data_IF_258883772154
#
_entry.id   IF_258883772154
#
_cell.length_a   1.000
_cell.length_b   1.000
_cell.length_c   1.000
_cell.angle_alpha   90.00
_cell.angle_beta   90.00
_cell.angle_gamma   90.00
#
_symmetry.space_group_name_H-M   'P 1'
#
loop_
_entity.id
_entity.type
_entity.pdbx_description
1 polymer ?
#
# COMPACT_ATOMS: atom_id res chain seq x y z
N UNK A 1 4.25 -1.74 -13.04
CA UNK A 1 5.25 -3.22 -13.43
C UNK A 1 5.63 -2.40 -14.87
N UNK A 2 6.34 -3.12 -15.46
CA UNK A 2 7.09 -2.32 -16.78
C UNK A 2 5.84 -2.94 -17.80
N UNK A 3 5.76 -1.73 -18.68
CA UNK A 3 4.75 -1.77 -19.88
C UNK A 3 3.14 -1.77 -19.37
N UNK A 4 3.01 -1.43 -18.71
CA UNK A 4 1.65 -1.05 -18.04
C UNK A 4 1.30 0.67 -18.00
N UNK A 5 1.92 0.86 -19.01
CA UNK A 5 0.94 2.74 -18.97
C UNK A 5 0.01 2.96 -20.31
N UNK A 6 -0.97 4.01 -20.05
CA UNK A 6 -1.58 3.99 -21.10
C UNK A 6 -0.85 3.96 -22.12
N UNK A 7 -1.54 3.08 -23.74
CA UNK A 7 -1.48 2.87 -24.64
C UNK A 7 -0.60 1.61 -24.83
N UNK A 8 -0.29 0.93 -23.70
CA UNK A 8 0.67 0.09 -24.03
C UNK A 8 0.08 -1.15 -23.69
N UNK A 9 0.36 -2.51 -24.23
CA UNK A 9 -0.24 -4.28 -23.84
C UNK A 9 0.35 -4.72 -23.13
N UNK A 10 -0.49 -5.41 -22.28
CA UNK A 10 -0.22 -6.47 -21.32
C UNK A 10 -0.68 -7.85 -21.62
N UNK A 11 0.15 -8.45 -22.14
CA UNK A 11 -0.44 -10.33 -22.12
C UNK A 11 -0.96 -11.47 -20.93
N UNK A 12 -1.85 -11.49 -20.54
CA UNK A 12 -2.47 -12.32 -19.66
C UNK A 12 -1.74 -13.52 -19.54
N UNK A 13 -1.38 -14.57 -18.88
CA UNK A 13 -1.19 -15.72 -18.30
C UNK A 13 0.54 -15.82 -19.10
N UNK A 14 0.86 -14.55 -19.53
CA UNK A 14 2.45 -15.07 -20.38
C UNK A 14 3.48 -14.54 -18.82
N UNK A 15 4.33 -15.53 -19.16
CA UNK A 15 5.32 -15.24 -18.25
C UNK A 15 6.19 -13.72 -18.72
N UNK A 16 5.93 -12.91 -17.93
CA UNK A 16 5.88 -11.61 -18.21
C UNK A 16 7.40 -11.20 -17.72
N UNK A 17 7.71 -10.24 -17.81
CA UNK A 17 9.02 -9.89 -17.05
C UNK A 17 9.15 -9.73 -15.92
N UNK A 18 10.36 -10.14 -15.37
CA UNK A 18 10.14 -10.39 -13.55
C UNK A 18 10.37 -8.42 -13.40
N UNK A 19 8.95 -8.23 -11.97
CA UNK A 19 9.13 -6.90 -11.46
C UNK A 19 9.95 -6.60 -11.29
N UNK A 20 10.92 -5.45 -11.76
CA UNK A 20 11.96 -4.90 -11.22
C UNK A 20 12.48 -3.95 -10.25
N UNK A 21 12.71 -3.21 -9.34
CA UNK A 21 13.34 -2.66 -8.20
C UNK A 21 12.39 -2.70 -7.48
N UNK A 22 12.10 -3.47 -7.12
CA UNK A 22 11.42 -3.93 -5.67
C UNK A 22 12.27 -4.43 -4.58
N UNK A 23 11.59 -3.35 -3.51
CA UNK A 23 12.11 -3.96 -2.13
C UNK A 23 12.26 -5.33 -1.72
N UNK A 24 13.33 -6.01 -1.36
CA UNK A 24 13.60 -7.72 -1.51
C UNK A 24 12.76 -8.23 -0.59
N UNK A 25 11.52 -7.58 0.47
CA UNK A 25 10.65 -8.24 1.46
C UNK A 25 9.63 -8.37 0.34
N UNK A 26 9.20 -7.39 -0.71
CA UNK A 26 8.11 -7.45 -1.53
C UNK A 26 8.50 -8.69 -2.99
N UNK A 27 9.66 -8.21 -3.24
CA UNK A 27 9.99 -9.21 -4.59
C UNK A 27 10.46 -10.18 -3.69
N UNK A 28 10.23 -11.18 -2.52
CA UNK A 28 10.52 -12.35 -2.17
C UNK A 28 9.65 -13.02 -0.94
N UNK A 29 7.95 -12.48 -1.99
CA UNK A 29 6.60 -12.69 -1.12
C UNK A 29 6.67 -14.12 -1.79
N UNK A 30 5.99 -14.93 -0.90
CA UNK A 30 5.21 -16.36 -1.13
C UNK A 30 3.92 -16.33 -1.40
N UNK A 31 3.05 -16.72 -2.50
CA UNK A 31 3.62 -16.58 -3.57
C UNK A 31 4.26 -14.84 -4.16
N UNK A 32 5.00 -15.28 -5.23
CA UNK A 32 5.64 -14.45 -5.75
C UNK A 32 5.19 -13.72 -6.70
N UNK A 33 4.40 -11.87 -7.00
CA UNK A 33 4.03 -11.41 -7.68
C UNK A 33 4.03 -11.50 -9.08
N UNK A 34 2.74 -11.43 -9.55
CA UNK A 34 2.76 -11.53 -10.74
C UNK A 34 3.03 -10.81 -11.74
N UNK A 35 3.94 -10.49 -12.64
CA UNK A 35 4.13 -10.10 -13.73
C UNK A 35 3.13 -9.72 -14.55
N UNK A 36 3.46 -7.95 -15.19
CA UNK A 36 2.26 -7.52 -15.95
C UNK A 36 1.06 -7.08 -14.61
N UNK A 37 1.36 -7.11 -13.48
CA UNK A 37 0.06 -6.52 -12.66
C UNK A 37 1.09 -5.65 -11.97
N UNK A 38 0.47 -4.39 -11.79
CA UNK A 38 1.27 -3.38 -10.61
C UNK A 38 0.88 -3.76 -9.28
N UNK A 39 1.52 -3.12 -8.09
CA UNK A 39 1.35 -3.49 -6.74
C UNK A 39 1.49 -2.09 -6.32
N UNK A 40 0.62 -2.24 -5.11
CA UNK A 40 0.61 -1.10 -4.50
C UNK A 40 0.85 -1.47 -2.71
N UNK A 41 2.00 -0.58 -2.11
CA UNK A 41 2.06 -0.42 -0.88
C UNK A 41 1.56 0.65 0.14
N UNK A 42 0.61 0.41 0.87
CA UNK A 42 0.06 1.15 1.99
C UNK A 42 0.72 0.84 3.07
N UNK A 43 0.82 2.89 3.73
CA UNK A 43 1.69 2.43 4.98
C UNK A 43 0.67 3.53 5.97
N UNK A 44 -0.02 3.06 7.14
CA UNK A 44 -0.70 4.15 7.18
C UNK A 44 -0.54 3.76 8.93
N UNK A 45 -1.68 4.24 9.72
CA UNK A 45 -1.50 4.13 11.33
C UNK A 45 -3.34 4.12 11.51
N UNK A 46 -3.18 3.29 12.62
CA UNK A 46 -4.61 2.64 13.03
C UNK A 46 -5.86 3.59 13.03
N UNK A 47 -7.20 3.57 12.68
CA UNK A 47 -8.14 5.00 12.62
C UNK A 47 -8.27 5.05 14.30
N UNK A 48 -7.76 3.64 15.41
CA UNK A 48 -7.82 4.12 17.09
C UNK A 48 -6.10 4.46 17.20
N UNK A 49 -6.14 5.13 18.25
CA UNK A 49 -4.90 5.21 18.68
C UNK A 49 -5.17 5.41 20.86
N UNK A 50 -4.14 5.08 21.28
CA UNK A 50 -4.06 5.39 22.69
C UNK A 50 -2.91 6.47 22.70
N UNK A 51 -3.75 7.77 23.88
CA UNK A 51 -2.44 8.68 24.36
C UNK A 51 -1.63 8.42 25.26
N UNK A 52 -0.55 8.80 24.48
CA UNK A 52 0.72 8.88 25.58
C UNK A 52 0.65 9.37 26.86
N UNK A 53 1.07 9.26 27.72
CA UNK A 53 1.11 9.48 29.39
C UNK A 53 2.62 9.04 29.78
N UNK A 54 3.56 8.97 29.09
CA UNK A 54 4.95 8.65 29.62
C UNK A 54 5.91 8.77 28.47
N UNK A 55 6.98 9.16 28.35
CA UNK A 55 7.94 8.86 27.53
C UNK A 55 9.10 8.87 28.36
N UNK A 56 9.62 7.73 28.05
CA UNK A 56 11.32 7.93 28.64
C UNK A 56 12.17 6.96 28.32
N UNK A 57 13.33 7.97 27.59
CA UNK A 57 14.56 7.45 27.20
C UNK A 57 14.96 6.13 27.72
N UNK A 58 16.10 5.15 27.07
CA UNK A 58 16.78 4.21 27.74
C UNK A 58 17.82 3.53 26.30
N UNK A 59 18.89 4.67 26.69
CA UNK A 59 19.93 4.75 25.59
C UNK A 59 19.43 4.61 24.43
N UNK A 60 19.29 3.97 23.25
CA UNK A 60 18.99 3.75 21.62
C UNK A 60 17.59 3.76 21.76
N UNK A 61 16.72 3.39 22.68
CA UNK A 61 15.65 2.41 23.33
C UNK A 61 14.73 3.47 23.83
N UNK A 62 12.81 3.52 23.49
CA UNK A 62 11.88 4.35 24.33
C UNK A 62 10.72 3.56 24.97
N UNK A 63 10.43 4.13 26.50
CA UNK A 63 9.11 2.99 26.59
C UNK A 63 8.39 4.69 26.81
N UNK A 64 7.30 3.81 25.98
CA UNK A 64 6.07 4.53 26.11
C UNK A 64 4.87 3.92 26.97
N UNK A 65 4.44 4.78 28.03
CA UNK A 65 3.36 4.59 28.67
C UNK A 65 1.83 5.05 28.28
N UNK A 66 0.64 3.88 28.29
CA UNK A 66 -0.40 4.75 28.49
C UNK A 66 -1.25 3.56 29.07
N UNK A 67 -2.58 4.34 29.07
CA UNK A 67 -3.84 3.51 29.88
C UNK A 67 -4.26 1.92 29.65
N UNK A 68 -3.33 0.75 29.86
CA UNK A 68 -3.63 -0.31 29.59
C UNK A 68 -5.30 -0.67 29.35
N UNK A 69 -6.50 -0.31 30.40
CA UNK A 69 -7.71 -0.39 30.29
C UNK A 69 -8.31 -0.30 28.51
N UNK A 70 -7.18 1.10 27.58
CA UNK A 70 -7.31 1.39 26.20
C UNK A 70 -6.72 0.23 25.53
N UNK A 71 -5.77 -0.35 25.29
CA UNK A 71 -4.94 -1.49 24.82
C UNK A 71 -5.81 -2.13 23.76
N UNK A 72 -6.72 -2.24 23.95
CA UNK A 72 -7.77 -2.95 22.80
C UNK A 72 -7.67 -2.38 21.69
N UNK A 73 -7.83 -1.11 21.56
CA UNK A 73 -7.35 -0.28 20.75
C UNK A 73 -5.96 -0.36 19.43
N UNK A 74 -4.83 -0.97 20.03
CA UNK A 74 -3.86 -1.13 19.39
C UNK A 74 -3.72 -2.82 18.76
N UNK A 75 -4.65 -3.57 19.64
CA UNK A 75 -5.09 -5.04 19.18
C UNK A 75 -6.10 -5.84 18.20
N UNK A 76 -6.68 -4.30 18.12
CA UNK A 76 -7.76 -4.84 17.43
C UNK A 76 -7.78 -5.60 15.71
N UNK A 77 -8.76 -5.32 14.84
CA UNK A 77 -8.99 -5.68 13.35
C UNK A 77 -8.17 -7.42 13.46
N UNK A 78 -8.26 -8.17 14.26
CA UNK A 78 -7.62 -9.39 14.47
C UNK A 78 -5.85 -9.41 14.33
N UNK A 79 -5.21 -8.48 15.30
CA UNK A 79 -3.67 -8.10 15.33
C UNK A 79 -3.50 -8.34 16.70
N UNK A 80 -3.57 -9.28 17.37
CA UNK A 80 -3.91 -9.82 19.12
C UNK A 80 -2.42 -8.87 19.50
N UNK A 81 -1.22 -9.11 18.64
CA UNK A 81 0.37 -8.73 19.01
C UNK A 81 0.82 -7.84 17.78
N UNK A 82 0.46 -6.60 18.14
CA UNK A 82 1.26 -5.67 17.10
C UNK A 82 2.80 -5.49 17.49
N UNK A 83 3.73 -5.38 16.52
CA UNK A 83 4.67 -5.18 16.39
C UNK A 83 5.89 -4.29 15.63
N UNK A 84 4.70 -3.14 14.94
CA UNK A 84 5.10 -1.89 14.59
C UNK A 84 4.07 -0.95 14.99
N UNK A 85 4.23 0.24 15.47
CA UNK A 85 3.70 1.13 16.34
C UNK A 85 3.81 2.68 15.34
N UNK A 86 3.05 3.88 15.82
CA UNK A 86 3.34 5.02 15.28
C UNK A 86 3.39 6.04 16.38
N UNK A 87 3.44 6.44 16.63
CA UNK A 87 3.71 7.90 17.55
C UNK A 87 3.47 9.05 16.70
N UNK A 88 2.48 9.98 17.26
CA UNK A 88 1.98 11.04 16.48
C UNK A 88 1.64 12.18 17.37
N UNK A 89 1.66 13.49 17.51
CA UNK A 89 1.10 14.90 17.57
C UNK A 89 0.66 15.67 16.08
N UNK A 90 0.50 17.00 16.37
CA UNK A 90 0.12 17.97 15.40
C UNK A 90 1.25 18.38 14.28
N UNK A 91 2.45 18.05 14.96
CA UNK A 91 3.55 18.33 14.42
C UNK A 91 4.40 17.04 13.66
N UNK A 92 4.72 16.16 14.29
CA UNK A 92 5.56 14.92 13.89
C UNK A 92 4.64 13.73 13.80
N UNK A 93 5.17 12.64 12.85
CA UNK A 93 4.96 11.41 13.36
C UNK A 93 5.72 10.51 12.56
N UNK A 94 6.38 9.60 13.31
CA UNK A 94 7.58 8.60 13.39
C UNK A 94 6.58 7.15 13.79
N UNK A 95 7.31 6.04 12.59
CA UNK A 95 6.89 5.05 12.88
C UNK A 95 8.37 3.84 13.69
N UNK A 96 7.99 2.81 14.41
CA UNK A 96 8.91 1.90 14.81
C UNK A 96 8.51 0.79 14.93
N UNK A 97 9.33 -0.45 15.34
CA UNK A 97 9.14 -1.31 15.63
C UNK A 97 9.40 -1.33 17.24
N UNK A 98 8.51 -2.38 17.75
CA UNK A 98 8.38 -2.28 19.46
C UNK A 98 7.54 -3.35 20.04
N UNK A 99 8.07 -3.60 21.25
CA UNK A 99 7.83 -4.53 21.63
C UNK A 99 6.60 -4.41 22.99
N UNK A 100 6.28 -5.00 23.42
CA UNK A 100 4.12 -4.81 24.36
C UNK A 100 4.35 -5.52 24.97
N UNK A 101 3.74 -4.78 26.45
CA UNK A 101 3.20 -5.29 27.49
C UNK A 101 1.91 -4.63 27.74
N UNK A 102 0.34 -4.92 28.40
CA UNK A 102 -0.87 -3.86 28.17
C UNK A 102 -0.61 -2.85 28.86
N UNK A 103 -0.08 -1.50 28.40
CA UNK A 103 0.17 0.08 28.91
C UNK A 103 1.64 0.51 28.41
N UNK A 104 1.98 -0.25 27.70
CA UNK A 104 3.77 0.23 27.79
C UNK A 104 3.98 -0.38 26.23
N UNK A 105 4.35 0.35 25.23
CA UNK A 105 5.18 0.06 23.67
C UNK A 105 6.47 0.70 24.09
N UNK A 106 7.49 -0.36 23.99
CA UNK A 106 9.19 0.05 24.00
C UNK A 106 9.41 -0.14 22.62
N UNK A 107 10.05 0.96 21.72
CA UNK A 107 10.61 1.66 20.94
C UNK A 107 11.53 1.10 20.20
N UNK A 108 11.86 -0.02 19.77
CA UNK A 108 13.52 -0.77 19.49
C UNK A 108 14.42 0.37 18.59
N UNK A 109 15.19 0.67 19.16
CA UNK A 109 16.54 1.61 18.64
C UNK A 109 15.84 2.94 18.31
N UNK A 110 14.97 3.38 18.47
CA UNK A 110 14.30 4.70 18.44
C UNK A 110 14.53 5.63 20.28
N UNK A 111 15.58 6.92 19.81
CA UNK A 111 14.64 7.50 20.65
C UNK A 111 13.68 8.81 20.83
N UNK A 112 12.86 8.72 21.06
CA UNK A 112 11.57 9.72 20.71
C UNK A 112 11.60 10.68 21.64
N UNK A 113 12.99 10.81 22.45
CA UNK A 113 12.74 11.82 24.04
C UNK A 113 12.91 13.39 23.38
N UNK A 114 12.18 14.63 23.90
CA UNK A 114 12.34 15.88 23.97
C UNK A 114 11.33 16.44 22.92
N UNK A 115 11.04 14.91 21.34
CA UNK A 115 9.91 15.46 20.63
C UNK A 115 8.54 15.83 20.63
N UNK A 116 8.06 14.92 21.30
CA UNK A 116 6.95 14.88 21.44
C UNK A 116 6.06 15.35 23.38
N UNK A 117 5.05 16.34 23.55
CA UNK A 117 4.79 16.42 24.65
C UNK A 117 3.39 15.64 24.98
N UNK A 118 3.80 14.71 26.02
CA UNK A 118 2.54 13.71 26.45
C UNK A 118 1.42 14.29 26.96
N UNK A 119 0.10 13.85 27.11
CA UNK A 119 -0.82 14.39 28.16
C UNK A 119 -0.65 14.06 29.26
N UNK A 120 -1.51 14.97 30.13
CA UNK A 120 -2.19 15.96 29.73
C UNK A 120 -2.15 16.63 28.88
N UNK A 121 -0.84 18.01 28.73
CA UNK A 121 -0.50 18.92 28.54
C UNK A 121 -0.26 18.85 26.95
N UNK A 122 0.11 18.04 26.58
CA UNK A 122 0.32 17.53 24.91
C UNK A 122 -0.99 16.41 24.12
N UNK A 123 -0.58 16.37 22.86
CA UNK A 123 -1.76 15.63 22.50
C UNK A 123 -1.32 14.15 21.81
N UNK A 124 0.05 13.76 22.10
CA UNK A 124 0.52 12.57 21.82
C UNK A 124 -0.32 11.49 21.59
N UNK A 125 -0.30 10.76 20.42
CA UNK A 125 -0.91 9.48 20.09
C UNK A 125 0.08 8.64 19.98
N UNK A 126 -0.44 7.47 20.30
CA UNK A 126 0.56 5.80 20.17
C UNK A 126 -0.77 5.30 19.20
N UNK A 127 -0.17 4.56 17.84
CA UNK A 127 -1.31 3.82 17.08
C UNK A 127 -0.21 3.02 16.36
N UNK A 128 -1.19 1.36 16.42
CA UNK A 128 -1.06 0.70 14.93
C UNK A 128 -0.36 1.13 14.35
N UNK A 129 0.92 0.89 13.65
CA UNK A 129 1.51 1.21 12.43
C UNK A 129 1.28 -0.28 11.45
N UNK A 130 0.51 0.39 10.10
CA UNK A 130 0.45 -0.92 9.05
C UNK A 130 1.33 -0.48 7.88
N UNK A 131 1.70 -1.91 7.14
CA UNK A 131 2.36 -1.99 6.22
C UNK A 131 1.97 -2.92 5.59
N UNK A 132 0.74 -2.64 4.23
CA UNK A 132 0.32 -3.71 3.86
C UNK A 132 1.00 -3.55 1.83
N UNK A 133 1.00 -4.30 1.67
CA UNK A 133 1.40 -4.94 0.28
C UNK A 133 -0.05 -5.69 -0.51
N UNK A 134 -0.68 -4.92 -1.41
CA UNK A 134 -1.66 -5.62 -2.01
C UNK A 134 -0.92 -5.87 -4.35
N UNK A 135 -1.45 -7.05 -4.14
CA UNK A 135 -0.64 -7.39 -5.35
C UNK A 135 -1.28 -8.97 -6.16
N UNK A 136 -0.99 -9.24 -7.51
CA UNK A 136 -1.59 -10.38 -7.62
C UNK A 136 -1.27 -11.19 -7.59
N UNK A 137 -1.19 -12.44 -7.27
CA UNK A 137 -0.14 -13.98 -7.67
C UNK A 137 -1.02 -15.23 -7.46
N UNK A 138 -0.40 -16.01 -8.62
CA UNK A 138 -1.09 -17.29 -8.82
C UNK A 138 -1.24 -18.17 -7.56
N UNK A 139 -2.03 -18.40 -7.12
CA UNK A 139 -2.53 -19.49 -6.11
C UNK A 139 -1.39 -20.86 -6.31
N UNK A 140 -0.49 -21.55 -5.42
CA UNK A 140 0.10 -22.32 -5.71
C UNK A 140 0.02 -23.57 -5.63
N UNK A 141 -1.50 -24.26 -5.46
CA UNK A 141 -2.27 -25.41 -5.35
C UNK A 141 -3.21 -25.26 -6.22
N UNK A 142 -3.66 -24.67 -6.72
CA UNK A 142 -4.84 -24.25 -7.66
C UNK A 142 -4.27 -23.73 -8.94
N UNK A 143 -3.01 -22.74 -9.16
CA UNK A 143 -2.91 -21.93 -10.37
C UNK A 143 -3.84 -20.92 -10.97
N UNK A 144 -4.58 -20.38 -9.88
CA UNK A 144 -5.37 -19.34 -10.34
C UNK A 144 -5.39 -18.20 -9.57
N UNK A 145 -4.94 -17.32 -10.47
CA UNK A 145 -4.46 -15.59 -9.87
C UNK A 145 -5.23 -15.55 -9.06
N UNK A 146 -4.86 -14.67 -7.94
CA UNK A 146 -6.08 -14.30 -6.91
C UNK A 146 -5.20 -12.67 -6.26
N UNK A 147 -6.25 -12.17 -6.35
CA UNK A 147 -5.47 -10.79 -5.55
C UNK A 147 -5.29 -10.95 -4.27
N UNK A 148 -4.09 -10.64 -3.75
CA UNK A 148 -3.10 -10.78 -2.13
C UNK A 148 -2.94 -9.94 -1.82
N UNK A 149 -3.09 -9.99 -0.26
CA UNK A 149 -2.81 -8.79 0.61
C UNK A 149 -1.48 -9.35 1.46
N UNK A 150 -0.81 -8.70 1.55
CA UNK A 150 0.86 -9.12 2.41
C UNK A 150 0.68 -8.00 3.99
N UNK A 151 0.82 -8.48 4.83
CA UNK A 151 0.96 -7.43 5.50
C UNK A 151 2.44 -7.78 6.50
N UNK A 152 3.29 -6.63 6.43
CA UNK A 152 4.49 -6.35 7.46
C UNK A 152 4.45 -7.07 8.91
N UNK A 153 5.47 -7.88 9.70
CA UNK A 153 5.65 -7.72 10.79
C UNK A 153 6.81 -6.66 11.19
N UNK A 154 7.30 -7.07 12.63
CA UNK A 154 7.82 -5.91 13.44
C UNK A 154 9.37 -6.01 12.73
N UNK A 155 9.95 -7.39 11.94
CA UNK A 155 11.04 -7.76 11.86
C UNK A 155 10.73 -7.20 9.97
N UNK A 156 9.90 -6.24 9.65
CA UNK A 156 9.78 -5.86 8.22
C UNK A 156 9.53 -6.95 7.20
N UNK A 157 9.09 -8.42 7.49
CA UNK A 157 8.81 -9.04 6.57
C UNK A 157 7.42 -9.19 6.44
N UNK A 158 7.16 -9.82 5.35
CA UNK A 158 5.56 -9.38 4.66
C UNK A 158 4.92 -11.16 4.87
N UNK A 159 3.97 -11.66 5.54
CA UNK A 159 3.09 -12.75 5.58
C UNK A 159 1.93 -12.61 4.10
N UNK A 160 1.33 -13.17 3.45
CA UNK A 160 0.50 -13.12 2.24
C UNK A 160 -0.76 -14.27 2.77
N UNK A 161 -1.96 -13.40 2.59
CA UNK A 161 -2.82 -14.46 2.41
C UNK A 161 -3.79 -13.81 1.25
N UNK A 162 -4.81 -14.52 0.83
CA UNK A 162 -5.43 -14.88 -0.75
C UNK A 162 -6.75 -14.00 -0.38
N UNK A 163 -6.94 -12.75 -1.04
CA UNK A 163 -8.25 -12.47 -0.45
C UNK A 163 -9.29 -12.45 -1.60
N UNK A 164 -9.24 -12.53 -3.06
CA UNK A 164 -9.83 -12.92 -3.91
C UNK A 164 -9.77 -13.62 -5.00
N UNK A 165 -9.71 -14.64 -5.43
CA UNK A 165 -9.46 -15.83 -6.86
C UNK A 165 -10.14 -14.78 -7.74
N UNK A 166 -9.65 -15.25 -9.27
CA UNK A 166 -9.67 -14.95 -10.56
C UNK A 166 -9.17 -13.52 -10.57
N UNK A 167 -8.54 -12.60 -9.56
CA UNK A 167 -7.72 -11.23 -9.79
C UNK A 167 -6.92 -11.87 -10.83
N UNK A 168 -6.82 -11.54 -12.10
CA UNK A 168 -5.67 -11.33 -12.73
C UNK A 168 -4.65 -10.42 -13.05
N UNK A 169 -5.15 -9.00 -13.05
CA UNK A 169 -4.39 -8.04 -13.32
C UNK A 169 -5.01 -6.75 -12.18
N UNK A 170 -4.18 -6.21 -11.65
CA UNK A 170 -3.82 -4.94 -10.92
C UNK A 170 -3.37 -3.70 -11.84
N UNK A 171 -4.07 -2.50 -11.77
CA UNK A 171 -3.18 -1.36 -12.81
C UNK A 171 -3.19 -0.13 -12.11
N UNK A 172 -2.28 0.84 -11.63
CA UNK A 172 -2.95 2.08 -10.99
C UNK A 172 -1.92 3.24 -11.94
N UNK A 173 -2.97 4.25 -11.65
CA UNK A 173 -2.39 6.03 -12.41
C UNK A 173 -2.22 6.52 -11.01
N UNK A 174 -1.47 7.58 -10.93
CA UNK A 174 -1.62 8.54 -9.69
C UNK A 174 -1.51 10.10 -10.59
N UNK A 175 -2.81 10.54 -9.78
CA UNK A 175 -3.56 11.82 -9.95
C UNK A 175 -2.51 12.64 -9.26
N UNK A 176 -1.45 13.70 -9.58
CA UNK A 176 -0.91 14.53 -9.28
C UNK A 176 -1.70 16.10 -9.01
N UNK A 177 -1.60 16.50 -7.29
CA UNK A 177 -1.69 18.03 -7.19
C UNK A 177 -1.04 19.18 -8.55
N UNK A 178 -1.35 20.45 -8.88
CA UNK A 178 -0.72 20.96 -9.74
C UNK A 178 -0.04 22.07 -8.61
N UNK A 179 0.09 21.97 -8.00
CA UNK A 179 1.53 22.16 -6.71
C UNK A 179 2.62 21.08 -6.99
N UNK A 180 3.63 22.01 -7.45
CA UNK A 180 4.80 21.32 -7.96
C UNK A 180 5.59 20.92 -6.71
N UNK A 181 5.06 21.50 -5.44
CA UNK A 181 6.50 21.48 -4.30
C UNK A 181 5.65 21.27 -3.02
N UNK A 182 5.13 20.44 -2.71
CA UNK A 182 4.53 20.27 -1.57
C UNK A 182 4.67 20.62 -0.42
N UNK A 183 4.95 21.36 0.36
CA UNK A 183 5.56 21.69 1.78
C UNK A 183 4.29 22.61 2.79
N UNK A 184 4.69 22.90 4.00
CA UNK A 184 3.99 23.94 4.52
C UNK A 184 3.32 24.87 4.20
N UNK A 185 4.45 25.50 3.88
CA UNK A 185 3.47 26.88 3.12
C UNK A 185 3.13 27.00 1.49
N UNK A 186 3.25 25.85 0.90
CA UNK A 186 2.88 25.48 -0.18
C UNK A 186 1.60 24.22 -0.06
N UNK A 187 0.69 24.26 0.51
CA UNK A 187 0.25 22.79 0.49
C UNK A 187 -0.50 22.65 -0.70
N UNK A 188 -0.80 21.09 -0.90
CA UNK A 188 -1.97 20.64 -1.88
C UNK A 188 -2.95 21.70 -2.27
N UNK A 189 -3.30 22.46 -3.61
CA UNK A 189 -4.27 22.49 -3.83
C UNK A 189 -5.78 22.15 -4.05
N UNK A 190 -5.64 21.11 -4.16
CA UNK A 190 -6.93 19.94 -4.71
C UNK A 190 -7.11 19.57 -6.12
N UNK A 191 -6.08 20.40 -6.80
CA UNK A 191 -6.31 20.57 -8.46
C UNK A 191 -5.38 19.49 -9.20
N UNK A 192 -6.11 17.95 -9.75
CA UNK A 192 -5.45 17.18 -10.62
C UNK A 192 -5.36 17.39 -11.65
N UNK A 193 -3.88 17.76 -11.82
CA UNK A 193 -4.23 18.15 -13.40
C UNK A 193 -3.51 17.58 -14.56
N UNK A 194 -2.93 16.21 -13.81
CA UNK A 194 -2.05 14.95 -14.62
C UNK A 194 -1.85 13.12 -13.82
N UNK A 195 -2.44 12.31 -14.37
CA UNK A 195 -2.29 11.18 -13.97
C UNK A 195 -1.38 10.63 -14.88
N UNK A 196 -0.27 9.61 -13.85
CA UNK A 196 0.53 8.80 -14.43
C UNK A 196 1.16 7.43 -13.71
N UNK A 197 1.81 7.04 -14.47
CA UNK A 197 2.52 5.57 -13.58
C UNK A 197 3.35 5.85 -12.93
N UNK A 198 3.82 5.03 -11.87
CA UNK A 198 4.87 4.70 -10.58
C UNK A 198 6.25 5.30 -10.98
N UNK A 199 6.45 4.98 -12.38
CA UNK A 199 7.96 5.18 -12.68
C UNK A 199 7.97 6.42 -13.55
N UNK A 200 6.79 7.22 -13.63
CA UNK A 200 6.57 8.17 -14.17
C UNK A 200 6.76 9.36 -12.47
N UNK A 201 6.13 9.34 -12.07
CA UNK A 201 5.96 9.79 -10.68
C UNK A 201 7.32 10.16 -9.57
N UNK A 202 8.05 9.19 -9.75
CA UNK A 202 9.20 9.13 -9.43
C UNK A 202 9.87 7.25 -9.19
N UNK A 203 10.99 7.06 -9.33
CA UNK A 203 12.02 5.99 -9.14
C UNK A 203 13.13 6.28 -8.30
N UNK A 204 13.63 7.63 -7.97
CA UNK A 204 14.54 8.01 -6.98
C UNK A 204 13.98 7.86 -5.76
N UNK A 205 14.99 7.57 -4.42
CA UNK A 205 14.91 7.83 -3.08
C UNK A 205 15.00 8.68 -2.39
N UNK A 206 15.27 9.88 -3.21
CA UNK A 206 15.76 11.91 -2.14
C UNK A 206 14.88 12.11 -2.12
N UNK A 207 14.84 13.58 -1.59
CA UNK A 207 13.90 13.98 -1.27
C UNK A 207 12.84 14.73 -2.26
N UNK A 208 13.59 15.22 -3.89
CA UNK A 208 12.85 15.37 -4.81
C UNK A 208 11.79 14.69 -5.33
N UNK A 209 12.17 13.15 -5.08
CA UNK A 209 11.53 12.02 -5.93
C UNK A 209 10.16 11.76 -4.44
N UNK A 210 10.55 12.06 -3.02
CA UNK A 210 9.57 12.17 -2.26
C UNK A 210 8.59 13.38 -2.09
N UNK A 211 8.68 14.31 -2.44
CA UNK A 211 8.27 15.44 -3.06
C UNK A 211 7.18 15.11 -4.38
N UNK A 212 7.53 14.66 -5.58
CA UNK A 212 6.61 14.26 -6.25
C UNK A 212 5.44 12.91 -6.10
N UNK A 213 6.23 12.19 -4.62
CA UNK A 213 4.87 11.01 -4.18
C UNK A 213 4.18 12.21 -3.56
N UNK A 214 4.40 13.29 -2.65
CA UNK A 214 3.77 14.09 -1.46
C UNK A 214 2.51 14.94 -2.90
N UNK A 215 2.09 14.53 -3.61
CA UNK A 215 1.82 15.60 -5.10
C UNK A 215 0.45 14.26 -5.67
N UNK A 216 0.44 13.03 -4.58
CA UNK A 216 -0.80 11.91 -5.49
C UNK A 216 -1.40 12.33 -4.16
N UNK A 217 -2.37 12.77 -4.72
CA UNK A 217 -3.78 13.64 -4.61
C UNK A 217 -4.93 12.24 -4.58
N UNK A 218 -4.85 11.57 -5.82
CA UNK A 218 -6.40 10.66 -6.27
C UNK A 218 -5.13 9.74 -7.25
N UNK A 219 -5.46 8.24 -6.28
CA UNK A 219 -5.12 7.01 -7.00
C UNK A 219 -5.84 6.44 -8.15
N UNK A 220 -6.29 6.17 -8.99
CA UNK A 220 -7.14 5.47 -9.75
C UNK A 220 -6.53 3.85 -9.76
N UNK A 221 -7.54 2.61 -9.85
CA UNK A 221 -7.41 1.23 -9.60
C UNK A 221 -8.15 0.83 -11.26
N UNK A 222 -7.89 -0.17 -11.43
CA UNK A 222 -8.15 -0.73 -12.39
C UNK A 222 -7.96 -2.31 -11.90
N UNK A 223 -8.88 -3.13 -12.28
CA UNK A 223 -8.66 -4.73 -12.06
C UNK A 223 -9.83 -4.95 -13.09
N UNK A 224 -8.32 -6.42 -13.72
CA UNK A 224 -9.02 -7.42 -15.10
C UNK A 224 -9.05 -8.54 -14.31
N UNK A 225 -10.78 -9.13 -13.94
CA UNK A 225 -10.86 -10.31 -13.53
C UNK A 225 -11.99 -11.38 -14.30
N UNK A 226 -11.25 -12.55 -14.13
CA UNK A 226 -12.29 -13.85 -14.76
C UNK A 226 -13.09 -14.47 -13.44
N UNK A 227 -13.79 -15.22 -14.78
CA UNK A 227 -14.07 -16.01 -14.06
C UNK A 227 -13.92 -17.50 -13.80
N UNK A 228 -14.54 -18.17 -12.51
CA UNK A 228 -13.18 -19.01 -11.60
C UNK A 228 -13.68 -20.42 -12.07
N UNK A 229 -14.67 -20.99 -13.11
CA UNK A 229 -14.86 -21.82 -14.08
C UNK A 229 -15.00 -21.03 -15.55
N UNK A 230 -14.42 -22.35 -16.86
CA UNK A 230 -14.95 -22.06 -18.11
C UNK A 230 -16.20 -21.22 -18.49
N UNK A 231 -16.48 -20.36 -19.22
CA UNK A 231 -17.52 -20.20 -19.59
C UNK A 231 -18.10 -20.06 -21.58
N UNK A 232 -17.08 -20.89 -21.86
CA UNK A 232 -17.42 -20.99 -23.13
C UNK A 232 -17.32 -19.61 -23.79
N UNK A 233 -16.47 -18.71 -23.56
CA UNK A 233 -15.93 -17.40 -24.12
C UNK A 233 -15.12 -17.77 -24.85
N UNK A 234 -15.04 -16.72 -25.64
CA UNK A 234 -14.32 -16.96 -27.20
C UNK A 234 -13.27 -16.33 -26.61
N UNK A 235 -12.02 -16.24 -27.25
CA UNK A 235 -11.04 -15.32 -26.90
C UNK A 235 -10.93 -13.94 -28.22
N UNK A 236 -11.06 -13.07 -27.14
CA UNK A 236 -11.13 -11.69 -28.09
C UNK A 236 -10.43 -11.65 -29.39
N UNK A 237 -10.77 -11.55 -30.55
CA UNK A 237 -10.72 -10.61 -31.13
C UNK A 237 -9.41 -9.38 -31.07
N UNK A 238 -8.69 -8.23 -32.08
CA UNK A 238 -7.67 -7.17 -31.73
C UNK A 238 -8.71 -6.28 -31.45
N UNK A 239 -9.34 -6.18 -32.64
CA UNK A 239 -10.72 -5.17 -32.42
C UNK A 239 -11.52 -5.03 -30.96
N UNK A 240 -11.58 -6.23 -30.19
CA UNK A 240 -12.48 -6.39 -29.05
C UNK A 240 -11.81 -6.68 -27.38
N UNK A 241 -10.38 -6.63 -27.46
CA UNK A 241 -9.04 -6.46 -26.85
C UNK A 241 -10.08 -5.57 -25.47
N UNK A 242 -9.90 -6.03 -24.67
CA UNK A 242 -10.45 -5.37 -22.89
C UNK A 242 -9.20 -4.04 -22.41
N UNK A 243 -9.51 -3.23 -21.98
CA UNK A 243 -8.82 -2.08 -21.24
C UNK A 243 -8.72 -2.48 -19.94
N UNK A 244 -7.44 -1.74 -19.32
CA UNK A 244 -7.80 -1.45 -18.08
C UNK A 244 -7.10 -0.04 -17.55
N UNK A 245 -7.28 1.08 -17.50
CA UNK A 245 -6.86 2.20 -17.10
C UNK A 245 -5.51 2.54 -18.60
N UNK A 246 -6.22 2.04 -19.47
CA UNK A 246 -5.94 2.41 -21.08
C UNK A 246 -4.99 1.77 -21.24
N UNK A 247 -4.70 0.54 -20.96
CA UNK A 247 -3.56 -0.51 -20.77
C UNK A 247 -4.69 -1.81 -21.73
N UNK A 248 -4.21 -2.16 -22.88
CA UNK A 248 -4.38 -3.16 -23.70
C UNK A 248 -4.35 -4.48 -23.12
N UNK A 249 -5.32 -5.26 -22.62
CA UNK A 249 -5.06 -6.60 -22.09
C UNK A 249 -5.50 -7.58 -23.66
N UNK A 250 -4.74 -8.59 -23.55
CA UNK A 250 -3.94 -9.32 -24.58
C UNK A 250 -4.68 -11.02 -23.65
N UNK A 251 -5.36 -11.67 -24.72
CA UNK A 251 -5.53 -13.22 -23.94
C UNK A 251 -4.37 -14.08 -24.15
N UNK A 252 -4.50 -14.80 -23.41
CA UNK A 252 -3.57 -16.41 -23.22
C UNK A 252 -3.62 -16.54 -24.47
N UNK A 253 -2.26 -17.07 -25.31
CA UNK A 253 -1.87 -18.00 -26.16
C UNK A 253 -2.87 -19.46 -26.92
N UNK A 254 -2.91 -19.85 -25.40
CA UNK A 254 -3.89 -20.72 -25.30
C UNK A 254 -5.47 -20.19 -24.61
N UNK A 255 -6.53 -20.52 -25.04
CA UNK A 255 -8.07 -19.65 -24.86
C UNK A 255 -8.19 -21.21 -23.67
N UNK A 256 -8.32 -20.30 -22.57
CA UNK A 256 -9.16 -21.01 -21.28
C UNK A 256 -10.19 -20.97 -21.35
N UNK A 257 -11.35 -20.26 -22.09
CA UNK A 257 -13.12 -20.35 -21.83
C UNK A 257 -13.12 -19.43 -21.17
N UNK A 258 -12.53 -18.83 -20.04
CA UNK A 258 -12.99 -17.96 -19.32
C UNK A 258 -13.55 -16.56 -19.60
N UNK A 259 -14.38 -16.01 -19.34
CA UNK A 259 -14.91 -14.54 -19.29
C UNK A 259 -14.60 -13.69 -18.60
N UNK A 260 -14.30 -12.79 -19.11
CA UNK A 260 -13.35 -11.63 -18.20
C UNK A 260 -14.08 -10.47 -18.48
N UNK A 261 -13.93 -9.52 -17.36
CA UNK A 261 -14.62 -7.83 -17.19
C UNK A 261 -13.53 -7.30 -16.59
N UNK A 262 -13.72 -5.73 -16.78
CA UNK A 262 -12.71 -5.02 -16.12
C UNK A 262 -13.64 -4.29 -15.41
N UNK A 263 -12.69 -3.70 -14.01
CA UNK A 263 -13.44 -2.39 -13.06
C UNK A 263 -12.61 -1.56 -13.01
N UNK A 264 -12.92 -0.39 -12.85
CA UNK A 264 -11.89 0.80 -13.13
C UNK A 264 -12.35 1.96 -11.64
N UNK A 265 -11.81 1.99 -10.59
CA UNK A 265 -12.56 3.10 -9.68
C UNK A 265 -11.54 4.66 -9.60
N UNK A 266 -11.69 5.32 -8.86
CA UNK A 266 -10.86 6.46 -8.55
C UNK A 266 -11.08 7.08 -6.72
N UNK A 267 -10.02 6.85 -6.09
CA UNK A 267 -9.68 6.91 -4.74
C UNK A 267 -9.41 8.61 -4.86
N UNK A 268 -10.07 9.31 -3.93
CA UNK A 268 -9.45 10.28 -3.37
C UNK A 268 -9.02 10.45 -2.23
N UNK A 269 -7.80 10.73 -2.25
CA UNK A 269 -6.71 11.11 -0.69
C UNK A 269 -7.14 11.92 0.18
N UNK A 270 -8.06 12.56 0.78
CA UNK A 270 -8.65 13.67 1.47
C UNK A 270 -7.30 14.31 2.10
N UNK A 271 -6.62 13.59 2.66
CA UNK A 271 -5.61 14.06 3.71
C UNK A 271 -4.44 14.71 2.60
N UNK A 272 -4.22 14.79 1.18
CA UNK A 272 -3.59 15.08 0.43
C UNK A 272 -4.23 15.93 -0.81
N UNK A 273 -5.14 16.49 -0.70
CA UNK A 273 -6.06 17.44 -1.56
C UNK A 273 -6.38 18.74 -0.55
N UNK A 274 -6.70 18.28 0.64
CA UNK A 274 -6.54 19.78 1.33
C UNK A 274 -5.88 20.05 2.50
N UNK A 275 -5.29 19.47 2.92
CA UNK A 275 -3.81 19.43 3.70
C UNK A 275 -4.28 18.57 4.78
N UNK A 276 -3.92 18.34 6.11
CA UNK A 276 -4.09 18.72 7.47
C UNK A 276 -4.06 19.71 8.38
#
# INVERSE_FOLDING_TARGET
APGTSPGQTVTVGATAGSITGLPAAIQNLSPAPRAGSDIIVLRFLSAEGVPATGIAAAGSNTTLTMDATRWARLTDDGVAAPTLFGIADCAHADVFAGTTTAGTVVASGVNLAGRYVVQPTGQTMVYRAESLVYYVANNPDTGEPALRRARAGGNGQYTSEELVEGIESLQFLYGLDSTETIATQTPPVGNITEQRVASSVATATGAAAANQWRRVGQVQVGVLVRSPTPAAAAAPIEANRLGVLGVTVVPPTTSDGRYRATYELSVALRNRLFGN
#
